data_IF_960285865050
#
_entry.id   IF_960285865050
#
_cell.length_a   1.000
_cell.length_b   1.000
_cell.length_c   1.000
_cell.angle_alpha   90.00
_cell.angle_beta   90.00
_cell.angle_gamma   90.00
#
_symmetry.space_group_name_H-M   'P 1'
#
loop_
_entity.id
_entity.type
_entity.pdbx_description
1 polymer ?
#
# COMPACT_ATOMS: atom_id res chain seq x y z
N UNK A 1 1.98 13.69 -1.34
CA UNK A 1 3.17 13.81 -1.58
C UNK A 1 3.91 12.62 -2.94
N UNK A 2 3.15 11.80 -2.51
CA UNK A 2 3.78 10.46 -3.44
C UNK A 2 3.36 10.96 -5.13
N UNK A 3 2.36 11.32 -4.96
CA UNK A 3 1.50 11.59 -6.76
C UNK A 3 2.62 12.95 -7.40
N UNK A 4 3.40 13.64 -6.46
CA UNK A 4 4.28 14.46 -6.96
C UNK A 4 5.95 14.33 -7.26
N UNK A 5 6.08 12.83 -7.16
CA UNK A 5 7.91 12.38 -7.03
C UNK A 5 7.29 11.62 -8.13
N UNK A 6 8.14 11.93 -9.31
CA UNK A 6 8.14 10.87 -10.53
C UNK A 6 9.06 9.91 -10.35
N UNK A 7 9.58 9.67 -9.34
CA UNK A 7 10.70 8.14 -9.06
C UNK A 7 9.65 6.86 -8.14
N UNK A 8 8.41 7.73 -7.87
CA UNK A 8 7.52 6.90 -6.89
C UNK A 8 6.33 6.28 -7.91
N UNK A 9 6.07 5.43 -7.66
CA UNK A 9 4.70 4.74 -8.83
C UNK A 9 3.74 4.36 -7.59
N UNK A 10 2.60 5.09 -7.47
CA UNK A 10 1.41 4.73 -6.76
C UNK A 10 0.34 3.45 -7.09
N UNK A 11 -0.27 2.91 -6.36
CA UNK A 11 -1.35 1.85 -6.79
C UNK A 11 -2.35 1.47 -5.45
N UNK A 12 -3.24 1.18 -5.44
CA UNK A 12 -4.38 0.77 -4.57
C UNK A 12 -4.39 -0.63 -4.60
N UNK A 13 -4.27 -1.23 -2.93
CA UNK A 13 -4.50 -2.63 -2.90
C UNK A 13 -5.46 -2.81 -1.89
N UNK A 14 -6.53 -2.84 -2.25
CA UNK A 14 -7.97 -3.26 -1.30
C UNK A 14 -8.83 -4.73 -1.59
N UNK A 15 -9.45 -5.21 -0.47
CA UNK A 15 -10.39 -6.22 -0.26
C UNK A 15 -12.44 -5.85 -0.95
N UNK A 16 -11.67 -4.15 -1.24
CA UNK A 16 -13.15 -4.03 -2.26
C UNK A 16 -12.91 -4.14 -3.59
N UNK A 17 -14.45 -4.86 -4.07
CA UNK A 17 -14.03 -4.66 -5.56
C UNK A 17 -13.79 -3.74 -6.34
N UNK A 18 -13.76 -3.39 -7.62
CA UNK A 18 -12.69 -2.12 -7.83
C UNK A 18 -13.96 -1.06 -8.34
N UNK A 19 -14.97 -1.19 -8.98
CA UNK A 19 -16.26 -0.05 -8.86
C UNK A 19 -16.55 0.41 -7.66
N UNK A 20 -16.49 -0.45 -6.66
CA UNK A 20 -17.13 0.04 -5.37
C UNK A 20 -15.69 1.18 -4.74
N UNK A 21 -14.42 0.72 -4.70
CA UNK A 21 -13.27 1.08 -4.32
C UNK A 21 -13.19 2.83 -5.13
N UNK A 22 -13.34 2.79 -6.80
CA UNK A 22 -13.43 3.90 -7.45
C UNK A 22 -14.41 4.91 -7.09
N UNK A 23 -15.88 4.42 -6.84
CA UNK A 23 -16.97 5.42 -6.10
C UNK A 23 -16.73 5.90 -5.00
N UNK A 24 -16.22 4.66 -4.12
CA UNK A 24 -15.73 6.00 -2.66
C UNK A 24 -14.80 6.76 -2.79
N UNK A 25 -13.65 6.51 -3.46
CA UNK A 25 -12.32 7.07 -3.72
C UNK A 25 -13.06 8.58 -4.45
N UNK A 26 -13.65 8.36 -5.36
CA UNK A 26 -13.90 9.55 -6.25
C UNK A 26 -14.40 10.45 -5.68
N UNK A 27 -15.58 10.14 -4.90
CA UNK A 27 -16.22 11.11 -3.80
C UNK A 27 -15.44 11.93 -2.79
N UNK A 28 -14.73 10.91 -1.89
CA UNK A 28 -13.36 11.87 -1.33
C UNK A 28 -12.20 12.55 -2.26
N UNK A 29 -12.38 12.42 -3.60
CA UNK A 29 -11.16 13.04 -4.80
C UNK A 29 -9.93 12.72 -4.57
N UNK A 30 -10.08 11.33 -3.92
CA UNK A 30 -8.75 10.88 -3.92
C UNK A 30 -8.82 9.55 -5.23
N UNK A 31 -9.26 8.78 -6.05
CA UNK A 31 -8.86 8.14 -6.76
C UNK A 31 -7.76 8.78 -7.75
N UNK A 32 -7.95 9.30 -7.88
CA UNK A 32 -6.67 9.52 -9.38
C UNK A 32 -5.22 9.72 -8.78
N UNK A 33 -4.84 9.57 -7.61
CA UNK A 33 -3.76 9.33 -6.89
C UNK A 33 -3.12 8.24 -7.08
N UNK A 34 -3.87 6.75 -7.93
CA UNK A 34 -3.76 5.21 -7.82
C UNK A 34 -3.45 5.29 -9.01
N UNK A 35 -3.08 5.14 -10.04
CA UNK A 35 -2.40 4.86 -10.96
C UNK A 35 -2.63 3.00 -11.26
N UNK A 36 -2.84 2.38 -10.79
CA UNK A 36 -3.53 1.27 -10.78
C UNK A 36 -3.48 0.62 -9.53
N UNK A 37 -3.72 -0.94 -9.03
CA UNK A 37 -3.99 -1.14 -7.94
C UNK A 37 -4.52 -2.70 -7.87
N UNK A 38 -4.99 -3.63 -6.79
CA UNK A 38 -5.47 -4.86 -7.17
C UNK A 38 -6.46 -4.79 -6.23
N UNK A 39 -7.21 -5.52 -6.71
CA UNK A 39 -9.24 -5.47 -6.23
C UNK A 39 -9.67 -6.57 -5.63
N UNK A 40 -10.38 -7.42 -5.01
CA UNK A 40 -11.53 -7.98 -4.74
C UNK A 40 -12.19 -8.75 -6.26
N UNK A 41 -11.86 -8.57 -7.18
CA UNK A 41 -12.70 -8.64 -8.25
C UNK A 41 -11.08 -9.40 -8.80
N UNK A 42 -9.63 -9.43 -8.30
CA UNK A 42 -9.11 -10.33 -8.37
C UNK A 42 -8.65 -11.54 -8.09
N UNK A 43 -8.67 -11.49 -6.80
CA UNK A 43 -8.60 -12.76 -5.84
C UNK A 43 -9.41 -12.56 -4.49
N UNK A 44 -9.97 -13.47 -3.82
CA UNK A 44 -10.88 -13.13 -3.02
C UNK A 44 -9.63 -13.36 -2.03
N UNK A 45 -8.81 -13.81 -1.90
CA UNK A 45 -7.92 -13.80 -0.77
C UNK A 45 -6.62 -13.02 -1.00
N UNK A 46 -6.24 -11.88 0.27
CA UNK A 46 -5.50 -10.59 0.09
C UNK A 46 -4.08 -11.00 -0.23
N UNK A 47 -3.97 -11.65 0.10
CA UNK A 47 -2.44 -11.97 -0.13
C UNK A 47 -2.03 -12.69 -1.58
N UNK A 48 -3.20 -12.22 -2.83
CA UNK A 48 -2.98 -12.98 -3.96
C UNK A 48 -2.65 -11.56 -4.45
N UNK A 49 -3.22 -10.19 -3.60
CA UNK A 49 -3.46 -9.16 -4.42
C UNK A 49 -2.43 -8.40 -4.80
N UNK A 50 -1.39 -8.66 -3.87
CA UNK A 50 0.01 -8.39 -3.93
C UNK A 50 0.86 -8.37 -5.54
N UNK A 51 0.52 -9.39 -5.84
CA UNK A 51 0.96 -10.36 -7.46
C UNK A 51 0.69 -9.17 -8.45
N UNK A 52 -0.68 -9.48 -8.14
CA UNK A 52 -1.64 -8.16 -9.03
C UNK A 52 -0.98 -6.78 -9.48
N UNK A 53 -0.98 -6.00 -8.04
CA UNK A 53 -0.41 -5.26 -8.24
C UNK A 53 0.83 -4.65 -8.99
N UNK A 54 2.05 -5.54 -8.36
CA UNK A 54 3.39 -5.77 -9.38
C UNK A 54 3.12 -5.71 -10.90
N UNK A 55 2.74 -6.90 -11.16
CA UNK A 55 2.33 -7.05 -12.54
C UNK A 55 1.71 -6.06 -13.26
N UNK A 56 0.82 -5.12 -12.55
CA UNK A 56 0.28 -4.18 -13.10
C UNK A 56 1.14 -2.90 -13.22
N UNK A 57 1.97 -2.58 -12.40
CA UNK A 57 3.02 -1.38 -11.94
C UNK A 57 3.62 -1.89 -13.16
N UNK A 58 4.17 -2.99 -13.51
CA UNK A 58 5.70 -3.29 -14.27
C UNK A 58 4.86 -3.16 -15.56
N UNK A 59 3.87 -3.45 -15.48
CA UNK A 59 3.20 -3.20 -17.16
C UNK A 59 3.57 -1.76 -17.86
N UNK A 60 2.44 -0.82 -16.90
CA UNK A 60 2.25 0.36 -16.76
C UNK A 60 3.33 0.99 -16.90
N UNK A 61 4.28 1.63 -16.15
CA UNK A 61 5.41 1.95 -16.17
C UNK A 61 6.73 1.06 -17.01
N UNK A 62 6.76 0.00 -17.66
CA UNK A 62 7.93 -0.85 -18.30
C UNK A 62 9.26 -0.91 -17.60
N UNK A 63 8.98 -1.35 -16.45
CA UNK A 63 10.01 -1.25 -14.78
C UNK A 63 9.47 -2.72 -14.16
N UNK A 64 10.74 -3.15 -13.53
CA UNK A 64 10.28 -4.27 -12.51
C UNK A 64 10.70 -3.46 -11.02
N UNK A 65 9.30 -3.65 -10.59
CA UNK A 65 9.55 -3.46 -9.66
C UNK A 65 9.98 -4.24 -7.98
N UNK A 66 11.22 -4.45 -7.77
CA UNK A 66 11.49 -5.54 -6.95
C UNK A 66 11.04 -5.30 -5.35
N UNK A 67 11.11 -6.53 -4.68
CA UNK A 67 10.55 -6.08 -3.10
C UNK A 67 10.72 -5.47 -2.80
N UNK A 68 12.09 -5.45 -2.89
CA UNK A 68 12.74 -4.46 -1.58
C UNK A 68 12.96 -2.87 -1.51
N UNK A 69 12.11 -2.71 -3.12
CA UNK A 69 11.81 -1.04 -3.58
C UNK A 69 10.10 -1.04 -3.27
N UNK A 70 9.95 -2.00 -2.76
CA UNK A 70 8.26 -2.03 -2.95
C UNK A 70 7.53 -1.79 -1.47
N UNK A 71 6.88 -0.75 -0.87
CA UNK A 71 6.22 -0.74 -0.13
C UNK A 71 4.69 -1.14 0.34
N UNK A 72 4.28 -1.64 1.25
CA UNK A 72 2.90 -2.23 1.40
C UNK A 72 2.76 -0.71 2.87
N UNK A 73 1.57 -0.12 2.65
CA UNK A 73 1.10 0.57 3.39
C UNK A 73 0.21 0.54 3.79
N UNK A 74 -0.62 0.40 5.27
CA UNK A 74 -1.86 0.00 5.40
C UNK A 74 -2.29 0.12 7.39
N UNK A 75 -3.09 -0.11 7.45
CA UNK A 75 -3.54 0.26 9.26
C UNK A 75 -3.88 -1.09 9.59
N UNK A 76 -4.06 -2.67 9.46
CA UNK A 76 -4.53 -3.90 9.74
C UNK A 76 -3.38 -5.03 9.50
N UNK A 77 -3.18 -5.88 10.73
CA UNK A 77 -2.24 -7.03 10.60
C UNK A 77 -2.10 -7.45 9.07
N UNK A 78 -3.17 -7.14 8.56
CA UNK A 78 -3.85 -8.30 7.29
C UNK A 78 -2.45 -7.38 5.84
N UNK A 79 -2.21 -6.10 5.86
CA UNK A 79 -1.90 -5.37 5.65
C UNK A 79 -0.48 -5.43 5.27
N UNK A 80 0.09 -5.58 6.83
CA UNK A 80 1.70 -6.34 6.75
C UNK A 80 1.82 -7.58 6.38
N UNK A 81 1.12 -8.45 6.69
CA UNK A 81 1.25 -9.93 6.28
C UNK A 81 1.49 -10.04 4.73
N UNK A 82 0.21 -8.98 3.77
CA UNK A 82 0.25 -9.13 2.53
C UNK A 82 1.75 -8.22 1.99
N UNK A 83 2.15 -7.52 2.33
CA UNK A 83 3.31 -6.80 2.08
C UNK A 83 5.00 -7.95 1.95
N UNK A 84 4.83 -8.73 3.89
CA UNK A 84 5.55 -9.98 3.87
C UNK A 84 5.70 -11.03 3.20
N UNK A 85 4.48 -11.89 2.27
CA UNK A 85 4.17 -12.91 1.52
C UNK A 85 4.99 -12.27 0.18
N UNK A 86 4.99 -11.16 -0.35
CA UNK A 86 5.49 -10.94 -1.30
C UNK A 86 7.06 -10.22 -1.42
N UNK A 87 7.81 -9.96 -0.29
CA UNK A 87 9.06 -9.69 0.62
C UNK A 87 9.04 -8.33 0.24
N UNK A 88 7.98 -7.42 0.36
CA UNK A 88 7.82 -5.83 0.15
C UNK A 88 7.49 -5.53 1.72
N UNK A 89 8.73 -4.42 1.93
CA UNK A 89 8.53 -3.44 2.58
C UNK A 89 7.33 -3.47 3.22
N UNK A 90 7.01 -3.06 4.60
CA UNK A 90 6.13 -2.66 5.29
C UNK A 90 6.02 -1.68 5.88
N UNK A 91 4.48 -0.89 6.32
CA UNK A 91 4.61 0.63 6.68
C UNK A 91 3.09 0.24 7.44
N UNK A 92 3.06 0.24 8.67
CA UNK A 92 1.84 0.47 9.52
C UNK A 92 1.26 1.86 9.69
N UNK A 93 0.56 1.97 9.92
CA UNK A 93 -0.37 3.57 10.41
C UNK A 93 -1.04 2.89 11.32
N UNK A 94 -1.52 3.70 12.70
CA UNK A 94 -2.58 3.43 13.56
C UNK A 94 -3.62 3.92 13.59
N UNK A 95 -4.34 4.55 12.70
CA UNK A 95 -5.16 5.12 12.71
C UNK A 95 -6.80 4.70 12.14
N UNK A 96 -6.50 3.43 12.29
CA UNK A 96 -7.37 1.89 12.18
C UNK A 96 -7.97 1.91 13.30
N UNK A 97 -8.12 0.32 13.45
CA UNK A 97 -9.06 -0.30 14.53
C UNK A 97 -7.72 -0.26 15.23
N UNK A 98 -6.22 -0.89 14.92
CA UNK A 98 -5.07 -1.37 15.22
C UNK A 98 -4.41 -0.66 16.09
N UNK A 99 -4.05 -0.40 17.16
CA UNK A 99 -3.42 0.38 17.86
C UNK A 99 -1.90 0.25 17.25
N UNK A 100 -1.16 1.35 17.73
CA UNK A 100 0.32 1.18 17.30
C UNK A 100 1.35 -0.28 17.92
N UNK A 101 1.08 -0.69 19.76
CA UNK A 101 1.33 -1.86 19.88
C UNK A 101 0.83 -3.01 19.72
N UNK A 102 -0.50 -2.98 18.84
CA UNK A 102 -0.88 -4.46 18.32
C UNK A 102 -0.37 -4.61 16.64
N UNK A 103 -0.21 -3.83 16.04
CA UNK A 103 0.53 -3.85 14.44
C UNK A 103 2.22 -3.99 15.08
N UNK A 104 2.71 -3.72 15.99
CA UNK A 104 4.34 -4.10 16.64
C UNK A 104 4.24 -4.58 16.27
N UNK A 105 3.87 -5.79 17.12
CA UNK A 105 3.38 -7.07 17.38
C UNK A 105 3.86 -8.20 15.92
N UNK A 106 3.14 -7.78 14.83
CA UNK A 106 3.67 -8.06 13.58
C UNK A 106 4.58 -7.99 12.74
N UNK A 107 5.54 -7.18 13.27
CA UNK A 107 6.81 -6.89 12.96
C UNK A 107 7.23 -5.98 11.52
N UNK A 108 6.06 -4.82 11.78
CA UNK A 108 6.39 -4.18 10.04
C UNK A 108 8.06 -3.54 10.01
N UNK A 109 8.37 -2.91 9.19
CA UNK A 109 9.80 -2.40 8.66
C UNK A 109 9.17 -1.08 9.00
N UNK A 110 8.35 -0.38 9.71
CA UNK A 110 8.02 0.61 10.10
C UNK A 110 6.62 1.05 10.77
N UNK A 111 6.00 1.33 12.01
CA UNK A 111 4.79 1.68 12.26
C UNK A 111 4.71 3.02 13.03
N UNK A 112 3.63 3.68 12.37
CA UNK A 112 3.52 5.28 12.94
C UNK A 112 2.13 5.08 13.54
N UNK A 113 1.94 6.40 14.83
CA UNK A 113 0.28 6.59 14.94
C UNK A 113 -0.77 7.00 13.93
N UNK A 114 0.27 8.07 13.34
CA UNK A 114 -0.51 8.90 12.17
C UNK A 114 1.19 9.15 11.07
N UNK A 115 0.11 9.56 9.83
CA UNK A 115 1.25 10.41 9.03
C UNK A 115 1.10 11.80 9.30
N UNK A 116 1.02 12.76 10.35
CA UNK A 116 1.11 14.39 10.55
C UNK A 116 2.69 14.63 10.35
N UNK A 117 3.58 13.98 10.57
CA UNK A 117 4.94 14.10 10.43
C UNK A 117 5.33 13.24 9.08
N UNK A 118 4.85 14.01 7.98
CA UNK A 118 5.41 13.39 6.62
C UNK A 118 6.65 13.46 6.28
N UNK A 119 7.47 14.11 6.93
CA UNK A 119 9.01 13.84 6.66
C UNK A 119 9.58 12.98 6.93
N UNK A 120 9.27 12.08 8.31
CA UNK A 120 9.47 11.20 9.00
C UNK A 120 8.92 9.39 8.12
N UNK A 121 8.01 9.77 7.41
CA UNK A 121 7.37 8.58 6.63
C UNK A 121 8.37 8.89 5.44
N UNK A 122 8.79 10.18 4.82
CA UNK A 122 9.49 9.89 3.80
C UNK A 122 10.75 9.42 3.71
N UNK A 123 11.57 9.55 5.08
CA UNK A 123 12.93 9.50 5.38
C UNK A 123 12.53 7.31 4.80
N UNK A 124 11.64 7.04 5.43
CA UNK A 124 11.47 5.45 5.57
C UNK A 124 11.72 5.05 4.03
N UNK A 125 11.06 5.73 3.37
CA UNK A 125 11.06 5.48 2.02
C UNK A 125 12.11 5.41 0.67
N UNK A 126 12.86 6.86 1.38
CA UNK A 126 14.40 7.20 0.88
C UNK A 126 15.12 6.32 1.20
N UNK A 127 15.29 5.46 2.16
CA UNK A 127 16.52 4.85 3.17
C UNK A 127 16.47 3.39 2.03
#
# INVERSE_FOLDING_TARGET
LFHRRADIAQGLLTGNIRRGAEFKLTHYRVWHYFEFGAFADDSPRRNDLGPHALRRAGALHRHEFTPARTFIIGDTPHDIECGKVIGARTIAVATGRHPVAELARHAPDAVFPDFADTAALLRVIDD
#
